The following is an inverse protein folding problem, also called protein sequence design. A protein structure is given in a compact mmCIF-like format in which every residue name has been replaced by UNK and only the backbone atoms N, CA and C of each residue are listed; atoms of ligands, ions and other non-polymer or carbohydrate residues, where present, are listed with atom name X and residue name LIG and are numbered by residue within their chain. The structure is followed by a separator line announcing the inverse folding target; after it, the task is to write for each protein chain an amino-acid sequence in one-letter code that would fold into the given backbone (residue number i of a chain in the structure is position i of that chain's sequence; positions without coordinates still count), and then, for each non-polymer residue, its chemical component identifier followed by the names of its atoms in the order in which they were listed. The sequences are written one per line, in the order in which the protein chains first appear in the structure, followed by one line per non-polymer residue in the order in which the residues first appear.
data_IF_531968115217
#
_entry.id   IF_531968115217
#
_cell.length_a   1.000
_cell.length_b   1.000
_cell.length_c   1.000
_cell.angle_alpha   90.00
_cell.angle_beta   90.00
_cell.angle_gamma   90.00
#
_symmetry.space_group_name_H-M   'P 1'
#
loop_
_entity.id
_entity.type
_entity.pdbx_description
1 polymer ?
#
# COMPACT_ATOMS: atom_id res chain seq x y z
N UNK A 1 3.17 12.78 -17.71
CA UNK A 1 3.22 14.21 -17.53
C UNK A 1 3.83 15.06 -17.61
N UNK A 2 5.67 14.90 -17.52
CA UNK A 2 6.88 15.87 -17.74
C UNK A 2 6.71 16.35 -18.90
N UNK A 3 6.72 15.19 -20.16
CA UNK A 3 6.33 15.48 -21.63
C UNK A 3 5.73 16.67 -22.36
N UNK A 4 4.37 16.14 -21.01
CA UNK A 4 2.90 17.40 -21.81
C UNK A 4 3.29 18.33 -20.98
N UNK A 5 4.19 18.78 -20.01
CA UNK A 5 4.22 19.81 -19.33
C UNK A 5 5.43 20.77 -20.06
N UNK A 6 6.73 20.12 -20.21
CA UNK A 6 7.47 20.99 -21.75
C UNK A 6 6.82 21.02 -22.94
N UNK A 7 5.92 20.69 -23.58
CA UNK A 7 4.95 20.61 -24.44
C UNK A 7 4.51 22.46 -24.53
N UNK A 8 4.19 22.35 -23.30
CA UNK A 8 3.09 23.67 -22.69
C UNK A 8 4.09 24.55 -22.43
N UNK A 9 5.05 24.67 -22.53
CA UNK A 9 6.41 25.82 -22.01
C UNK A 9 6.42 25.83 -20.75
N UNK A 10 5.70 24.91 -19.29
CA UNK A 10 6.34 24.80 -18.34
C UNK A 10 7.23 23.94 -17.70
N UNK A 11 7.72 24.21 -16.81
CA UNK A 11 8.53 23.77 -16.09
C UNK A 11 8.36 22.24 -15.40
N UNK A 12 8.72 21.22 -16.23
CA UNK A 12 8.51 19.89 -15.96
C UNK A 12 9.34 18.89 -14.72
N UNK A 13 10.10 20.04 -14.23
CA UNK A 13 9.88 19.36 -13.07
C UNK A 13 9.06 19.60 -11.82
N UNK A 14 8.06 20.43 -12.22
CA UNK A 14 7.11 20.73 -10.92
C UNK A 14 6.14 19.32 -10.72
N UNK A 15 6.25 18.41 -11.81
CA UNK A 15 5.89 16.89 -11.77
C UNK A 15 7.14 16.28 -10.90
N UNK A 16 6.82 16.26 -9.95
CA UNK A 16 7.29 15.49 -8.47
C UNK A 16 6.41 15.76 -7.45
N UNK A 17 6.27 14.09 -6.93
CA UNK A 17 5.70 13.73 -5.71
C UNK A 17 6.38 15.28 -4.41
N UNK A 18 5.23 15.70 -3.59
CA UNK A 18 5.47 16.57 -2.83
C UNK A 18 4.96 15.85 -1.44
N UNK A 19 4.55 14.38 -1.11
CA UNK A 19 3.99 13.38 -0.24
C UNK A 19 5.48 12.41 -0.33
N UNK A 20 6.09 11.88 0.57
CA UNK A 20 6.78 10.51 0.16
C UNK A 20 5.78 9.42 -0.41
N UNK A 21 6.41 8.89 -1.01
CA UNK A 21 6.31 7.48 -2.07
C UNK A 21 6.94 6.50 -1.62
N UNK A 22 6.09 5.41 -1.75
CA UNK A 22 6.92 4.14 -1.18
C UNK A 22 7.13 3.38 -2.08
N UNK A 23 7.63 2.65 -3.25
CA UNK A 23 7.42 1.40 -4.00
C UNK A 23 7.82 0.16 -3.71
N UNK A 24 7.16 -0.83 -3.57
CA UNK A 24 7.38 -2.01 -3.34
C UNK A 24 7.55 -3.12 -4.75
N UNK A 25 8.63 -3.82 -5.40
CA UNK A 25 8.75 -4.48 -5.99
C UNK A 25 8.27 -6.13 -5.45
N UNK A 26 6.89 -6.25 -5.38
CA UNK A 26 6.65 -7.79 -5.22
C UNK A 26 5.91 -8.70 -5.88
N UNK A 27 5.23 -7.96 -7.14
CA UNK A 27 3.94 -8.76 -7.77
C UNK A 27 4.99 -8.79 -9.25
N UNK A 28 6.49 -9.55 -9.23
CA UNK A 28 7.19 -9.69 -9.99
C UNK A 28 7.43 -11.52 -10.28
N UNK A 29 8.05 -11.91 -8.56
CA UNK A 29 8.39 -13.44 -8.31
C UNK A 29 7.31 -13.87 -8.99
N UNK A 30 7.25 -14.68 -9.30
CA UNK A 30 6.86 -16.44 -10.06
C UNK A 30 7.77 -17.98 -8.93
N UNK A 31 6.56 -18.66 -8.92
CA UNK A 31 7.07 -20.10 -8.03
C UNK A 31 7.60 -20.53 -9.73
N UNK A 32 8.54 -20.75 -10.19
CA UNK A 32 8.93 -21.84 -11.46
C UNK A 32 9.98 -22.86 -10.36
N UNK A 33 10.53 -22.76 -9.38
CA UNK A 33 11.26 -23.71 -8.54
C UNK A 33 10.30 -23.64 -7.53
N UNK A 34 10.12 -24.94 -6.78
CA UNK A 34 9.49 -25.43 -5.55
C UNK A 34 10.08 -26.43 -4.72
N UNK A 35 9.75 -26.76 -3.06
CA UNK A 35 10.86 -28.05 -2.62
C UNK A 35 12.04 -27.97 -3.10
N UNK A 36 13.04 -27.29 -3.54
CA UNK A 36 14.72 -27.13 -3.32
C UNK A 36 15.12 -26.02 -2.71
N UNK A 37 16.39 -26.73 -2.12
CA UNK A 37 17.24 -25.47 -1.26
C UNK A 37 17.72 -24.12 -2.29
N UNK A 38 17.65 -24.45 -3.89
CA UNK A 38 18.05 -23.32 -4.70
C UNK A 38 16.70 -22.56 -4.70
N UNK A 39 15.41 -22.99 -4.74
CA UNK A 39 14.41 -23.15 -5.23
C UNK A 39 14.31 -21.23 -5.12
N UNK A 40 14.71 -20.65 -3.69
CA UNK A 40 14.44 -18.84 -3.79
C UNK A 40 15.77 -18.21 -4.70
N UNK A 41 16.69 -18.39 -5.33
CA UNK A 41 17.58 -18.39 -6.02
C UNK A 41 17.34 -17.98 -7.32
N UNK A 42 16.86 -19.31 -7.49
CA UNK A 42 16.22 -19.98 -9.18
C UNK A 42 15.51 -18.58 -9.53
N UNK A 43 14.39 -18.64 -8.28
CA UNK A 43 13.12 -17.74 -9.04
C UNK A 43 13.54 -16.44 -8.95
N UNK A 44 13.80 -15.89 -7.66
CA UNK A 44 14.83 -14.78 -8.14
C UNK A 44 15.48 -13.70 -9.57
N UNK A 45 16.65 -14.88 -9.69
CA UNK A 45 17.13 -15.24 -11.37
C UNK A 45 16.60 -14.72 -12.36
N UNK A 46 15.44 -15.61 -12.56
CA UNK A 46 13.90 -15.99 -13.44
C UNK A 46 13.25 -14.67 -13.90
N UNK A 47 13.01 -13.78 -12.14
CA UNK A 47 12.67 -12.66 -12.11
C UNK A 47 12.94 -11.67 -12.59
N UNK A 48 14.58 -11.63 -12.73
CA UNK A 48 15.20 -10.29 -12.99
C UNK A 48 15.38 -10.65 -14.52
N UNK A 49 15.88 -11.78 -15.18
CA UNK A 49 15.48 -11.78 -16.38
C UNK A 49 14.37 -11.34 -16.86
N UNK A 50 12.95 -11.88 -16.56
CA UNK A 50 12.06 -11.30 -17.24
C UNK A 50 11.52 -10.00 -17.08
N UNK A 51 12.27 -9.25 -16.04
CA UNK A 51 11.52 -7.93 -15.58
C UNK A 51 12.56 -6.85 -15.72
N UNK A 52 13.92 -7.11 -16.47
CA UNK A 52 14.97 -6.08 -16.47
C UNK A 52 14.96 -4.65 -17.07
N UNK A 53 13.77 -4.70 -17.44
CA UNK A 53 13.18 -3.54 -18.53
C UNK A 53 12.73 -2.38 -17.22
N UNK A 54 11.59 -3.43 -16.59
CA UNK A 54 10.86 -2.69 -15.56
C UNK A 54 11.66 -2.08 -14.52
N UNK A 55 12.41 -3.23 -13.94
CA UNK A 55 13.27 -2.91 -12.97
C UNK A 55 14.44 -1.71 -13.09
N UNK A 56 14.92 -1.35 -14.36
CA UNK A 56 15.53 -0.48 -15.34
C UNK A 56 14.63 0.71 -14.97
N UNK A 57 13.82 0.36 -15.78
CA UNK A 57 12.86 2.06 -15.62
C UNK A 57 12.09 2.45 -14.25
N UNK A 58 12.11 1.51 -13.35
CA UNK A 58 11.78 1.75 -11.83
C UNK A 58 12.90 2.35 -10.81
N UNK A 59 14.38 1.80 -11.25
CA UNK A 59 15.68 2.74 -11.15
C UNK A 59 15.71 3.54 -11.24
N UNK A 60 15.19 3.93 -12.70
CA UNK A 60 15.34 5.36 -13.05
C UNK A 60 13.99 6.12 -12.79
N UNK A 61 12.84 5.67 -12.44
CA UNK A 61 12.41 6.43 -12.04
C UNK A 61 12.54 7.26 -10.14
N UNK A 62 13.29 6.33 -9.38
CA UNK A 62 13.80 6.64 -8.21
C UNK A 62 14.98 7.90 -8.10
N UNK A 63 15.36 7.94 -9.08
CA UNK A 63 16.72 9.07 -9.19
C UNK A 63 15.94 10.23 -10.24
N UNK A 64 15.01 9.99 -10.88
CA UNK A 64 13.96 11.12 -11.69
C UNK A 64 13.58 11.48 -10.61
N UNK A 65 12.62 11.37 -9.18
CA UNK A 65 11.73 12.11 -8.57
C UNK A 65 11.94 11.76 -7.40
N UNK A 66 12.49 13.37 -7.01
CA UNK A 66 12.26 13.80 -5.13
C UNK A 66 11.16 12.40 -4.63
N UNK A 67 11.35 12.62 -3.39
CA UNK A 67 10.41 11.72 -2.09
C UNK A 67 10.00 10.04 -2.79
N UNK A 68 10.77 9.77 -3.73
CA UNK A 68 10.44 8.59 -4.20
C UNK A 68 11.56 7.13 -3.83
N UNK A 69 11.18 6.17 -2.42
CA UNK A 69 11.76 5.05 -2.34
C UNK A 69 11.29 4.15 -3.06
N UNK A 70 12.49 3.27 -3.40
CA UNK A 70 12.08 1.88 -4.46
C UNK A 70 12.64 0.61 -3.32
N UNK A 71 11.71 0.21 -2.82
CA UNK A 71 12.26 -1.60 -2.05
C UNK A 71 12.02 -2.38 -3.17
N UNK A 72 13.80 -2.93 -3.44
CA UNK A 72 13.59 -3.95 -4.42
C UNK A 72 13.23 -5.04 -4.36
N UNK A 73 13.46 -5.93 -5.26
CA UNK A 73 12.91 -7.39 -5.81
C UNK A 73 13.65 -8.27 -4.59
N UNK A 74 12.28 -9.12 -3.48
CA UNK A 74 13.19 -10.18 -2.45
C UNK A 74 13.21 -9.74 -1.27
N UNK A 75 12.27 -8.05 -1.41
CA UNK A 75 12.51 -7.73 0.39
C UNK A 75 10.96 -8.13 0.84
N UNK A 76 10.27 -8.91 0.56
CA UNK A 76 9.28 -9.09 0.82
C UNK A 76 7.60 -8.36 -0.10
N UNK A 77 6.45 -8.46 0.64
CA UNK A 77 5.47 -7.89 -0.05
C UNK A 77 4.73 -6.57 0.53
N UNK A 78 4.50 -5.75 -0.58
CA UNK A 78 4.19 -4.71 0.40
C UNK A 78 3.58 -4.23 1.57
N UNK A 79 2.24 -5.03 1.86
CA UNK A 79 1.31 -4.34 2.92
C UNK A 79 2.38 -5.29 4.22
N UNK A 80 3.02 -5.95 3.96
CA UNK A 80 3.81 -6.60 5.06
C UNK A 80 5.18 -5.76 5.03
N UNK A 81 5.81 -5.17 4.49
CA UNK A 81 6.69 -4.17 4.63
C UNK A 81 6.23 -2.88 5.34
N UNK A 82 5.17 -2.59 4.75
CA UNK A 82 4.26 -1.13 5.34
C UNK A 82 3.71 -1.26 6.53
N UNK A 83 3.61 -2.72 7.46
CA UNK A 83 3.06 -2.73 8.58
C UNK A 83 4.42 -2.54 9.12
N UNK A 84 5.85 -3.75 8.57
CA UNK A 84 7.03 -3.91 9.69
C UNK A 84 8.26 -2.51 9.48
N UNK A 85 8.12 -1.74 8.74
CA UNK A 85 9.20 -0.91 8.53
C UNK A 85 8.63 0.78 7.67
N UNK A 86 7.40 0.49 7.10
CA UNK A 86 7.49 2.12 6.27
C UNK A 86 6.18 2.95 6.90
N UNK A 87 5.41 2.24 7.49
CA UNK A 87 4.12 2.67 8.83
C UNK A 87 4.71 3.48 10.30
N UNK A 88 4.46 4.98 9.69
CA UNK A 88 5.24 6.22 10.85
C UNK A 88 4.25 5.94 11.77
N UNK A 89 3.05 5.71 11.64
CA UNK A 89 2.21 5.69 12.78
C UNK A 89 1.24 7.76 13.03
N UNK A 90 2.72 7.95 13.45
CA UNK A 90 3.11 9.64 13.54
C UNK A 90 3.94 10.44 12.82
N UNK A 91 3.27 11.29 12.11
CA UNK A 91 4.45 12.05 11.31
C UNK A 91 5.07 13.27 12.39
N UNK A 92 6.78 13.18 11.87
CA UNK A 92 6.97 15.10 12.94
C UNK A 92 7.81 15.53 11.45
N UNK A 93 6.96 16.63 11.11
CA UNK A 93 7.48 17.51 10.43
C UNK A 93 7.71 18.95 11.19
N UNK A 94 9.06 18.89 11.34
CA UNK A 94 9.36 20.34 11.93
C UNK A 94 8.79 20.96 12.82
N UNK A 95 8.74 19.77 13.97
CA UNK A 95 7.86 20.20 14.89
C UNK A 95 6.39 19.97 15.05
N UNK A 96 5.86 19.62 14.01
CA UNK A 96 4.11 19.41 14.01
C UNK A 96 4.12 17.73 13.76
N UNK A 97 3.68 17.63 14.97
CA UNK A 97 2.82 15.77 14.29
C UNK A 97 1.76 15.89 14.66
N UNK A 98 1.60 14.75 13.45
CA UNK A 98 0.16 14.60 13.12
C UNK A 98 -0.23 13.20 12.51
N UNK A 99 -1.35 12.28 12.55
CA UNK A 99 -1.31 11.00 12.46
C UNK A 99 -0.91 10.41 10.58
N UNK A 100 -0.56 9.17 10.69
CA UNK A 100 0.49 8.70 9.06
C UNK A 100 -1.33 8.67 9.01
N UNK A 101 -1.25 8.68 7.54
CA UNK A 101 -2.47 8.16 6.82
C UNK A 101 -2.02 7.49 5.11
N UNK A 102 -2.37 6.70 4.40
CA UNK A 102 -1.91 6.58 2.98
C UNK A 102 -3.07 5.60 2.22
N UNK A 103 -3.05 6.32 0.63
CA UNK A 103 -3.48 5.79 -0.43
C UNK A 103 -2.49 4.85 -1.11
N UNK A 104 -2.85 3.88 -1.59
CA UNK A 104 -1.83 2.79 -2.17
C UNK A 104 -2.64 2.56 -3.56
N UNK A 105 -1.69 2.08 -4.45
CA UNK A 105 -2.49 1.91 -5.93
C UNK A 105 -2.90 0.08 -5.60
N UNK A 106 -3.13 -0.71 -4.79
CA UNK A 106 -3.13 -1.76 -4.10
C UNK A 106 -4.35 -1.36 -3.07
N UNK A 107 -5.47 -2.64 -3.71
CA UNK A 107 -6.98 -2.74 -2.93
C UNK A 107 -6.71 -2.97 -1.50
N UNK A 108 -5.24 -3.91 -1.12
CA UNK A 108 -5.14 -4.20 0.38
C UNK A 108 -4.43 -3.37 0.86
N UNK A 109 -4.22 -1.90 0.80
CA UNK A 109 -3.71 -0.86 1.13
C UNK A 109 -4.50 -0.82 3.10
N UNK A 110 -5.67 -0.97 2.90
CA UNK A 110 -6.42 -1.42 4.42
C UNK A 110 -5.32 -2.40 5.02
N UNK A 111 -4.64 -3.08 5.26
CA UNK A 111 -4.26 -4.31 6.10
C UNK A 111 -3.67 -3.05 7.16
N UNK A 112 -2.77 -1.59 6.39
CA UNK A 112 -2.40 -1.03 7.31
C UNK A 112 -3.29 0.05 8.57
N UNK A 113 -4.70 -0.21 8.29
CA UNK A 113 -5.76 0.13 8.94
C UNK A 113 -5.23 -0.70 10.01
N UNK A 114 -4.87 -1.89 10.83
CA UNK A 114 -4.83 -2.84 11.44
C UNK A 114 -3.95 -2.08 12.52
N UNK A 115 -2.87 -1.26 11.90
CA UNK A 115 -1.88 -0.80 12.97
C UNK A 115 -2.65 0.85 13.46
N UNK A 116 -4.10 1.36 13.26
CA UNK A 116 -4.58 2.43 13.36
C UNK A 116 -4.14 3.71 12.83
N UNK A 117 -3.52 2.98 11.29
CA UNK A 117 -3.48 4.56 10.21
C UNK A 117 -4.35 4.18 9.08
N UNK A 118 -4.66 5.44 9.11
CA UNK A 118 -5.74 5.55 7.98
C UNK A 118 -5.26 5.40 6.80
N UNK A 119 -5.55 4.16 5.93
CA UNK A 119 -5.73 3.71 4.59
C UNK A 119 -6.13 3.33 3.28
N UNK A 120 -6.13 3.28 2.19
CA UNK A 120 -6.86 2.44 1.60
C UNK A 120 -6.58 2.56 0.09
N UNK A 121 -6.90 1.96 -0.69
CA UNK A 121 -6.81 1.62 -2.21
C UNK A 121 -7.56 2.42 -2.98
N UNK A 122 -6.44 3.18 -4.13
CA UNK A 122 -7.24 3.79 -5.41
C UNK A 122 -6.55 3.41 -6.62
N UNK A 123 -7.22 4.10 -7.60
CA UNK A 123 -6.44 4.07 -8.31
C UNK A 123 -5.34 4.81 -8.98
N UNK A 124 -4.50 4.73 -10.26
CA UNK A 124 -2.57 4.87 -10.40
C UNK A 124 -2.92 6.23 -10.45
N UNK A 125 -4.29 6.67 -11.37
CA UNK A 125 -4.38 8.21 -11.58
C UNK A 125 -4.67 9.29 -10.26
N UNK A 126 -5.36 8.73 -9.40
CA UNK A 126 -5.50 9.25 -7.98
C UNK A 126 -4.62 9.42 -7.42
N UNK A 127 -3.80 8.06 -7.10
CA UNK A 127 -2.57 8.22 -6.70
C UNK A 127 -1.53 9.56 -6.92
N UNK A 128 -1.29 9.05 -8.49
CA UNK A 128 -0.84 10.42 -9.17
C UNK A 128 -0.94 11.52 -8.69
N UNK A 129 -2.75 12.36 -8.93
CA UNK A 129 -2.80 13.32 -8.37
C UNK A 129 -2.38 13.85 -6.84
N UNK A 130 -2.41 13.09 -6.15
CA UNK A 130 -2.46 13.22 -4.79
C UNK A 130 -0.76 13.23 -4.43
N UNK A 131 -0.23 12.58 -4.95
CA UNK A 131 1.27 12.87 -4.99
C UNK A 131 1.77 14.14 -5.91
N UNK A 132 1.11 14.34 -6.49
CA UNK A 132 1.05 16.05 -6.99
C UNK A 132 0.68 17.00 -6.03
N UNK A 133 -0.08 16.87 -5.19
CA UNK A 133 -0.63 17.64 -3.85
C UNK A 133 -2.52 18.16 -3.76
N UNK A 134 -2.59 17.42 -4.82
CA UNK A 134 -4.30 16.72 -5.21
C UNK A 134 -5.24 16.47 -3.97
N UNK A 135 -5.84 17.28 -3.08
CA UNK A 135 -6.46 16.19 -2.04
C UNK A 135 -7.68 15.37 -2.57
N UNK A 136 -7.51 14.28 -2.06
CA UNK A 136 -8.19 12.96 -2.21
C UNK A 136 -10.34 13.94 -2.05
N UNK A 137 -10.51 13.51 -3.30
CA UNK A 137 -12.13 14.37 -2.76
C UNK A 137 -13.05 12.73 -2.80
N UNK A 138 -13.65 12.79 -1.77
CA UNK A 138 -14.77 11.59 -0.89
C UNK A 138 -16.24 12.31 -0.57
N UNK A 139 -16.76 11.46 -1.08
CA UNK A 139 -18.32 11.92 0.39
C UNK A 139 -18.36 11.25 1.62
N UNK A 140 -18.37 12.00 2.26
CA UNK A 140 -18.29 11.56 3.63
C UNK A 140 -19.13 10.52 4.17
N UNK A 141 -18.10 9.46 4.27
CA UNK A 141 -18.60 8.38 4.34
C UNK A 141 -19.16 7.64 5.30
N UNK A 142 -20.28 7.03 5.99
CA UNK A 142 -21.00 6.57 6.72
C UNK A 142 -20.07 5.59 7.69
N UNK A 143 -19.38 5.28 9.30
CA UNK A 143 -19.17 4.51 9.78
C UNK A 143 -19.95 3.28 10.41
N UNK A 144 -19.41 2.23 10.21
CA UNK A 144 -20.04 1.01 10.65
C UNK A 144 -19.48 0.71 11.23
N UNK A 145 -19.59 0.38 13.04
CA UNK A 145 -18.86 0.00 14.23
C UNK A 145 -19.23 -1.58 14.38
N UNK A 146 -18.02 -2.18 14.80
CA UNK A 146 -17.96 -3.54 14.12
C UNK A 146 -17.28 -3.86 15.89
N UNK A 147 -18.44 -4.58 16.79
CA UNK A 147 -18.27 -4.49 17.94
C UNK A 147 -17.84 -6.07 17.99
N UNK A 148 -16.23 -6.81 18.57
CA UNK A 148 -15.90 -7.36 19.33
C UNK A 148 -16.19 -8.17 20.44
N UNK A 149 -17.00 -9.13 20.96
CA UNK A 149 -17.05 -9.61 22.06
C UNK A 149 -16.77 -10.67 22.40
N UNK A 150 -16.48 -11.34 23.84
CA UNK A 150 -16.04 -12.72 24.09
C UNK A 150 -14.58 -12.98 23.70
N UNK A 151 -13.89 -13.96 23.47
CA UNK A 151 -12.99 -15.12 22.73
C UNK A 151 -12.85 -15.63 22.22
N UNK A 152 -11.59 -16.01 21.28
CA UNK A 152 -11.58 -16.75 20.65
C UNK A 152 -11.19 -17.96 20.96
N UNK A 153 -11.60 -19.15 20.57
CA UNK A 153 -11.63 -20.91 21.17
C UNK A 153 -10.50 -21.10 21.02
N UNK A 154 -9.72 -21.73 21.66
CA UNK A 154 -8.56 -22.68 21.48
C UNK A 154 -8.98 -23.31 19.87
N UNK A 155 -7.57 -23.44 18.99
CA UNK A 155 -7.10 -23.89 17.66
C UNK A 155 -8.18 -22.74 16.95
N UNK A 156 -8.29 -21.80 17.39
CA UNK A 156 -9.26 -20.47 16.46
C UNK A 156 -8.05 -19.88 16.00
N UNK A 157 -8.00 -19.41 14.43
CA UNK A 157 -6.85 -18.95 14.06
C UNK A 157 -7.34 -17.49 13.79
N UNK A 158 -6.50 -16.56 13.20
CA UNK A 158 -6.54 -15.64 12.41
C UNK A 158 -7.29 -15.33 11.12
N UNK A 159 -7.58 -16.25 10.18
CA UNK A 159 -7.54 -16.41 9.25
C UNK A 159 -9.12 -17.14 9.50
N UNK A 160 -9.68 -17.92 10.41
CA UNK A 160 -10.94 -18.28 10.85
C UNK A 160 -12.02 -17.02 10.83
N UNK A 161 -10.63 -15.82 12.16
CA UNK A 161 -11.90 -14.59 12.46
C UNK A 161 -12.10 -13.35 10.86
N UNK A 162 -11.17 -13.64 10.19
CA UNK A 162 -11.14 -12.60 8.94
C UNK A 162 -12.09 -13.42 7.95
N UNK A 163 -11.97 -14.27 7.78
CA UNK A 163 -13.02 -14.95 6.87
C UNK A 163 -14.63 -14.67 7.93
N UNK A 164 -14.86 -15.15 8.62
CA UNK A 164 -15.70 -15.10 9.01
C UNK A 164 -16.28 -13.61 9.52
N UNK A 165 -15.85 -12.42 9.70
CA UNK A 165 -15.70 -11.32 9.93
C UNK A 165 -16.13 -10.80 7.75
N UNK A 166 -15.10 -11.00 7.30
CA UNK A 166 -15.88 -10.77 5.45
C UNK A 166 -17.12 -11.54 5.21
N UNK A 167 -17.69 -12.58 5.72
CA UNK A 167 -19.20 -12.96 5.75
C UNK A 167 -19.95 -12.56 5.77
N UNK A 168 -19.75 -12.03 6.99
CA UNK A 168 -20.74 -10.98 8.07
C UNK A 168 -21.07 -9.60 7.51
N UNK A 169 -19.57 -9.05 7.18
CA UNK A 169 -19.50 -7.80 6.40
C UNK A 169 -20.07 -7.60 4.93
N UNK A 170 -19.81 -8.53 4.07
CA UNK A 170 -20.87 -9.01 2.70
C UNK A 170 -21.90 -9.13 2.99
N UNK A 171 -22.52 -9.89 3.85
CA UNK A 171 -23.94 -9.90 3.90
C UNK A 171 -24.26 -8.54 4.68
N UNK A 172 -24.24 -7.65 5.60
CA UNK A 172 -24.38 -6.74 5.96
C UNK A 172 -24.65 -5.20 4.67
N UNK A 173 -23.46 -5.48 4.27
CA UNK A 173 -23.59 -4.22 2.54
C UNK A 173 -22.78 -3.03 3.28
N UNK A 174 -21.65 -3.30 3.51
CA UNK A 174 -20.70 -1.80 3.77
C UNK A 174 -19.90 -0.83 2.32
N UNK A 175 -20.19 -1.38 1.17
CA UNK A 175 -19.97 -0.57 0.37
C UNK A 175 -20.00 1.03 0.22
N UNK A 176 -18.62 1.65 0.24
CA UNK A 176 -18.50 3.08 0.72
C UNK A 176 -18.72 3.55 1.86
N UNK A 177 -18.52 2.92 2.23
CA UNK A 177 -18.18 2.91 4.04
C UNK A 177 -16.88 2.91 5.26
N UNK A 178 -17.06 3.13 6.24
CA UNK A 178 -15.78 3.03 7.07
C UNK A 178 -16.42 1.77 7.56
N UNK A 179 -15.42 0.80 7.97
CA UNK A 179 -15.64 0.17 9.26
C UNK A 179 -14.74 0.11 10.61
N UNK A 180 -15.20 0.30 11.83
CA UNK A 180 -14.41 1.03 12.71
C UNK A 180 -14.60 -0.72 13.81
N UNK A 181 -13.47 -0.95 13.94
CA UNK A 181 -13.79 -2.06 15.15
C UNK A 181 -13.54 -1.57 16.58
N UNK A 182 -13.97 -2.23 17.07
CA UNK A 182 -14.30 -1.42 18.96
C UNK A 182 -14.66 -3.00 19.85
N UNK A 183 -14.70 -2.55 20.90
CA UNK A 183 -15.11 -3.77 22.12
C UNK A 183 -14.12 -4.02 23.19
N UNK A 184 -14.50 -5.05 23.73
CA UNK A 184 -13.83 -5.49 25.10
C UNK A 184 -12.76 -6.90 24.56
N UNK A 185 -12.85 -7.36 23.83
CA UNK A 185 -12.22 -8.65 23.66
C UNK A 185 -11.78 -9.38 24.34
#
# INVERSE_FOLDING_TARGET
MRDAMNKLGGDSNRINPLVPVDLVIDHSVQVDVARSENAVQANMELEFQRNKERFGFLKWGSTAFNNMLVVPPGSGIVHQVNLEYLGRVVFNTNGVLYPDSVVGTDSHTTMIDGLGVAGWGVGGIEAEAAMLGQPMSMVLPGVVGFKLLGKLRSGVTATDLVLTVTQMLRKHGVVGKFVEFYGKS
#
